data_IF_097602468909
#
_entry.id   IF_097602468909
#
_cell.length_a   1.000
_cell.length_b   1.000
_cell.length_c   1.000
_cell.angle_alpha   90.00
_cell.angle_beta   90.00
_cell.angle_gamma   90.00
#
_symmetry.space_group_name_H-M   'P 1'
#
loop_
_entity.id
_entity.type
_entity.pdbx_description
1 polymer ?
#
# COMPACT_ATOMS: atom_id res chain seq x y z
N UNK A 1 -26.24 12.69 0.89
CA UNK A 1 -25.94 12.46 -0.52
C UNK A 1 -26.16 11.32 -0.19
N UNK A 2 -26.64 10.43 -1.21
CA UNK A 2 -26.92 9.10 -1.39
C UNK A 2 -26.01 8.56 -1.93
N UNK A 3 -24.90 7.30 -0.62
CA UNK A 3 -24.12 6.14 -1.50
C UNK A 3 -24.96 5.35 -2.70
N UNK A 4 -24.76 5.28 -3.94
CA UNK A 4 -25.29 4.72 -4.39
C UNK A 4 -24.19 3.13 -4.73
N UNK A 5 -24.93 2.03 -4.14
CA UNK A 5 -23.69 0.76 -4.17
C UNK A 5 -24.62 -0.05 -5.12
N UNK A 6 -23.31 -0.11 -5.64
CA UNK A 6 -23.76 -0.94 -6.79
C UNK A 6 -23.42 -2.82 -7.03
N UNK A 7 -24.34 -3.31 -6.78
CA UNK A 7 -24.39 -4.64 -6.21
C UNK A 7 -24.42 -5.39 -7.99
N UNK A 8 -23.27 -5.93 -8.21
CA UNK A 8 -23.10 -6.47 -9.13
C UNK A 8 -23.01 -7.89 -8.80
N UNK A 9 -24.80 -8.32 -9.20
CA UNK A 9 -25.16 -9.51 -9.08
C UNK A 9 -25.01 -10.51 -10.41
N UNK A 10 -23.63 -10.81 -10.67
CA UNK A 10 -22.82 -11.52 -11.83
C UNK A 10 -23.48 -12.78 -11.54
N UNK A 11 -24.72 -12.92 -12.44
CA UNK A 11 -25.23 -14.50 -12.65
C UNK A 11 -25.37 -15.51 -13.37
N UNK A 12 -24.39 -16.42 -12.60
CA UNK A 12 -24.10 -17.51 -12.95
C UNK A 12 -25.26 -18.53 -12.71
N UNK A 13 -26.08 -18.65 -13.41
CA UNK A 13 -27.59 -19.38 -13.92
C UNK A 13 -27.35 -20.91 -13.42
N UNK A 14 -27.09 -20.91 -12.25
CA UNK A 14 -27.22 -22.07 -11.27
C UNK A 14 -27.74 -22.54 -9.94
N UNK A 15 -28.88 -22.91 -9.60
CA UNK A 15 -29.43 -23.10 -8.50
C UNK A 15 -29.73 -22.38 -7.27
N UNK A 16 -30.69 -21.98 -7.26
CA UNK A 16 -31.47 -21.56 -5.81
C UNK A 16 -30.62 -21.52 -4.63
N UNK A 17 -30.44 -20.01 -4.68
CA UNK A 17 -30.84 -19.22 -3.10
C UNK A 17 -30.15 -17.84 -3.33
N UNK A 18 -31.64 -16.94 -3.29
CA UNK A 18 -31.26 -15.30 -3.44
C UNK A 18 -30.13 -15.19 -2.31
N UNK A 19 -28.65 -15.24 -2.02
CA UNK A 19 -28.23 -14.68 -1.87
C UNK A 19 -26.86 -14.07 -2.49
N UNK A 20 -27.13 -12.36 -2.41
CA UNK A 20 -26.22 -11.58 -2.47
C UNK A 20 -25.48 -11.43 -1.36
N UNK A 21 -23.49 -12.01 -1.80
CA UNK A 21 -22.47 -12.51 -1.16
C UNK A 21 -22.00 -11.24 -1.31
N UNK A 22 -22.43 -10.20 0.13
CA UNK A 22 -21.14 -8.97 0.11
C UNK A 22 -19.82 -9.83 0.27
N UNK A 23 -18.90 -9.51 -0.79
CA UNK A 23 -17.53 -9.09 -0.96
C UNK A 23 -17.27 -8.00 -0.09
N UNK A 24 -16.93 -8.59 1.21
CA UNK A 24 -16.08 -7.65 2.28
C UNK A 24 -14.82 -6.77 1.65
N UNK A 25 -14.46 -5.74 1.40
CA UNK A 25 -13.54 -4.85 0.70
C UNK A 25 -12.28 -5.35 1.95
N UNK A 26 -11.65 -5.94 0.91
CA UNK A 26 -10.34 -6.22 2.36
C UNK A 26 -9.72 -4.81 1.97
N UNK A 27 -9.00 -4.30 3.30
CA UNK A 27 -8.01 -3.41 3.45
C UNK A 27 -6.44 -4.16 3.55
N UNK A 28 -5.63 -4.07 2.23
CA UNK A 28 -4.42 -4.96 2.17
C UNK A 28 -3.41 -3.93 2.65
N UNK A 29 -3.39 -2.91 3.95
CA UNK A 29 -2.34 -2.02 4.22
C UNK A 29 -0.96 -3.03 4.42
N UNK A 30 -0.04 -2.57 4.30
CA UNK A 30 1.66 -3.07 4.71
C UNK A 30 2.05 -2.51 5.42
N UNK A 31 2.41 -2.54 6.65
CA UNK A 31 3.68 -2.42 7.72
C UNK A 31 4.63 -3.07 7.60
N UNK A 32 6.08 -2.78 7.44
CA UNK A 32 7.13 -3.49 7.78
C UNK A 32 8.13 -2.44 8.56
N UNK A 33 8.74 -2.81 9.86
CA UNK A 33 9.24 -1.97 10.85
C UNK A 33 10.75 -2.50 11.47
N UNK A 34 11.65 -2.16 11.95
CA UNK A 34 12.36 -2.73 12.87
C UNK A 34 11.39 -2.69 14.19
N UNK A 35 11.68 -1.43 14.45
CA UNK A 35 10.17 -0.74 15.72
C UNK A 35 8.98 -0.40 15.53
N UNK A 36 7.83 -1.03 15.40
CA UNK A 36 6.98 -0.72 14.84
C UNK A 36 6.36 0.79 16.30
N UNK A 37 6.89 1.02 17.44
CA UNK A 37 6.91 1.64 18.37
C UNK A 37 7.73 3.40 18.22
N UNK A 38 9.17 3.02 17.38
CA UNK A 38 9.64 4.12 16.86
C UNK A 38 10.01 3.68 15.59
N UNK A 39 9.35 4.25 14.91
CA UNK A 39 9.67 4.11 12.95
C UNK A 39 10.57 4.50 12.89
N UNK A 40 11.09 5.56 13.54
CA UNK A 40 12.33 7.16 13.25
C UNK A 40 11.76 8.30 12.80
N UNK A 41 12.12 8.86 11.64
CA UNK A 41 12.15 9.82 11.02
C UNK A 41 11.06 10.01 9.70
N UNK A 42 10.41 10.41 9.73
CA UNK A 42 9.54 10.42 8.30
C UNK A 42 10.69 11.05 7.18
N UNK A 43 10.92 10.29 6.47
CA UNK A 43 12.02 10.23 4.91
C UNK A 43 11.62 11.03 3.54
N UNK A 44 9.97 9.73 3.46
CA UNK A 44 9.58 9.83 2.08
C UNK A 44 7.64 9.41 2.23
N UNK A 45 6.89 10.40 1.86
CA UNK A 45 5.54 9.87 2.05
C UNK A 45 5.51 10.23 0.29
N UNK A 46 4.68 9.21 -0.17
CA UNK A 46 4.28 9.55 -1.71
C UNK A 46 2.70 8.60 -1.96
N UNK A 47 1.69 9.51 -2.30
CA UNK A 47 0.34 8.91 -2.50
C UNK A 47 0.61 8.14 -4.20
N UNK A 48 -0.28 7.22 -4.42
CA UNK A 48 -0.23 6.39 -5.68
C UNK A 48 -1.14 5.66 -5.96
N UNK A 49 -1.50 6.12 -7.23
CA UNK A 49 -3.03 5.37 -7.30
C UNK A 49 -3.25 5.21 -9.10
N UNK A 50 -3.71 4.26 -9.52
CA UNK A 50 -3.80 3.56 -10.96
C UNK A 50 -5.41 3.17 -10.86
N UNK A 51 -5.55 3.32 -12.01
CA UNK A 51 -7.34 2.60 -12.47
C UNK A 51 -7.63 0.73 -12.33
N UNK A 52 -8.62 0.34 -13.17
CA UNK A 52 -8.70 -0.80 -13.07
C UNK A 52 -7.97 -1.65 -13.47
N UNK A 53 -7.44 -2.51 -13.34
CA UNK A 53 -6.24 -3.71 -14.12
C UNK A 53 -4.96 -2.99 -14.87
N UNK A 54 -4.86 -2.14 -13.72
CA UNK A 54 -3.54 -1.22 -14.20
C UNK A 54 -2.56 -1.73 -12.55
N UNK A 55 -1.37 -2.15 -12.32
CA UNK A 55 -0.86 -2.51 -11.45
C UNK A 55 0.05 -1.16 -10.95
N UNK A 56 0.38 -1.20 -9.90
CA UNK A 56 0.92 0.18 -9.22
C UNK A 56 2.70 -0.52 -8.77
N UNK A 57 3.58 1.03 -9.49
CA UNK A 57 4.79 0.75 -8.94
C UNK A 57 5.55 1.82 -8.47
N UNK A 58 5.70 1.67 -6.88
CA UNK A 58 5.90 3.13 -6.28
C UNK A 58 7.71 2.71 -5.53
N UNK A 59 8.19 3.72 -6.19
CA UNK A 59 9.89 4.03 -6.05
C UNK A 59 10.03 5.07 -5.45
N UNK A 60 10.78 4.87 -3.84
CA UNK A 60 11.02 5.62 -2.73
C UNK A 60 12.89 5.69 -2.08
N UNK A 61 13.37 6.43 -2.28
CA UNK A 61 12.89 7.83 -2.87
C UNK A 61 12.58 8.00 -3.99
N UNK A 62 11.62 8.45 -5.27
CA UNK A 62 11.51 8.54 -6.51
C UNK A 62 13.39 8.34 -7.10
N UNK A 63 13.73 9.96 -7.20
CA UNK A 63 15.35 9.60 -7.82
C UNK A 63 16.12 9.79 -6.64
N UNK A 64 17.83 8.35 -6.85
CA UNK A 64 18.83 8.52 -6.37
C UNK A 64 18.10 7.64 -5.02
N UNK A 65 19.07 7.85 -3.99
CA UNK A 65 19.16 7.23 -2.70
C UNK A 65 18.87 8.22 -0.90
N UNK A 66 18.30 7.31 -0.42
CA UNK A 66 18.14 8.22 0.97
C UNK A 66 19.76 8.22 1.74
N UNK A 67 19.65 8.97 2.57
CA UNK A 67 21.55 9.50 3.23
C UNK A 67 21.17 8.23 4.33
N UNK A 68 20.67 7.91 5.03
CA UNK A 68 20.00 7.33 6.00
C UNK A 68 19.21 5.99 5.63
N UNK A 69 19.54 4.67 6.07
CA UNK A 69 19.03 3.09 6.21
C UNK A 69 17.24 3.44 6.29
N UNK A 70 16.42 2.78 5.74
CA UNK A 70 15.01 2.76 6.17
C UNK A 70 15.07 2.04 7.60
N UNK A 71 14.28 2.02 8.36
CA UNK A 71 13.72 1.48 9.89
C UNK A 71 12.16 1.13 9.52
N UNK A 72 11.76 2.01 8.72
CA UNK A 72 9.94 1.13 8.88
C UNK A 72 9.41 1.72 6.98
N UNK A 73 8.52 1.06 6.92
CA UNK A 73 7.94 1.24 5.47
C UNK A 73 6.09 1.12 6.35
N UNK A 74 5.50 1.73 5.62
CA UNK A 74 3.70 1.99 5.92
C UNK A 74 3.46 2.29 4.73
N UNK A 75 2.68 0.97 4.46
CA UNK A 75 1.79 0.87 3.31
C UNK A 75 0.11 1.18 3.40
N UNK A 76 -0.34 2.00 3.46
CA UNK A 76 -1.74 2.26 3.75
C UNK A 76 -2.47 2.51 2.47
N UNK A 77 -4.04 0.79 2.25
CA UNK A 77 -4.86 1.22 1.58
C UNK A 77 -5.71 2.67 1.84
N UNK A 78 -5.83 3.36 0.97
CA UNK A 78 -6.41 4.30 1.84
C UNK A 78 -8.24 4.60 0.78
N UNK A 79 -8.42 3.38 0.05
CA UNK A 79 -10.06 2.89 -0.62
C UNK A 79 -10.13 1.34 -0.29
N UNK A 80 -9.31 0.82 0.00
CA UNK A 80 -9.65 -0.93 0.36
C UNK A 80 -9.70 -1.21 -0.95
N UNK A 81 -8.62 -0.62 -1.82
CA UNK A 81 -8.24 -1.58 -3.03
C UNK A 81 -8.00 -3.32 -2.99
N UNK A 82 -8.29 -3.75 -3.78
CA UNK A 82 -8.01 -5.37 -3.74
C UNK A 82 -6.36 -5.95 -3.72
N UNK A 83 -5.74 -4.70 -4.69
CA UNK A 83 -4.40 -5.19 -4.49
C UNK A 83 -3.42 -5.48 -3.38
N UNK A 84 -2.99 -6.86 -3.32
CA UNK A 84 -2.11 -7.14 -2.11
C UNK A 84 -0.52 -6.11 -2.23
N UNK A 85 -0.03 -5.19 -1.00
CA UNK A 85 1.15 -4.68 -1.70
C UNK A 85 2.21 -5.31 -1.46
N UNK A 86 3.41 -5.20 -1.93
CA UNK A 86 5.12 -6.30 -2.04
C UNK A 86 5.95 -5.27 -2.20
N UNK A 87 6.82 -5.33 -1.15
CA UNK A 87 8.28 -4.66 -1.62
C UNK A 87 8.67 -5.69 -2.60
N UNK A 88 9.32 -5.34 -3.55
CA UNK A 88 10.32 -6.08 -5.00
C UNK A 88 11.67 -5.67 -4.92
N UNK A 89 12.24 -4.41 -4.28
CA UNK A 89 13.46 -4.51 -4.14
C UNK A 89 13.83 -3.45 -3.03
N UNK A 90 14.87 -3.06 -2.79
CA UNK A 90 15.26 -2.49 -1.44
C UNK A 90 14.38 -2.97 0.00
N UNK A 91 14.19 -2.20 0.68
CA UNK A 91 13.66 -2.16 2.13
C UNK A 91 14.22 -1.64 3.26
N UNK A 92 13.90 -2.77 4.59
CA UNK A 92 14.33 -2.27 5.61
C UNK A 92 16.58 -2.60 5.44
N UNK A 93 16.95 -1.70 5.93
CA UNK A 93 18.41 -1.63 5.85
C UNK A 93 18.74 -1.25 4.19
N UNK A 94 18.09 -0.60 4.04
CA UNK A 94 18.25 -0.21 2.07
C UNK A 94 18.33 1.35 2.33
N UNK A 95 18.57 1.81 1.43
CA UNK A 95 18.64 3.47 1.33
C UNK A 95 17.25 3.45 0.23
N UNK A 96 16.68 2.39 -0.06
CA UNK A 96 15.32 2.98 -0.91
C UNK A 96 14.80 1.39 -0.94
N UNK A 97 13.60 1.77 -1.78
CA UNK A 97 12.64 0.53 -1.85
C UNK A 97 11.47 0.91 -3.01
N UNK A 98 11.38 -0.16 -3.57
CA UNK A 98 10.57 -0.64 -4.53
C UNK A 98 9.37 -1.43 -4.33
N UNK A 99 7.81 -0.57 -4.63
CA UNK A 99 6.86 -1.52 -3.93
C UNK A 99 6.21 -1.82 -5.48
N UNK A 100 5.58 -3.26 -5.71
CA UNK A 100 4.36 -3.41 -6.24
C UNK A 100 3.13 -3.68 -5.52
N UNK A 101 2.25 -3.21 -6.69
CA UNK A 101 0.74 -3.43 -6.29
C UNK A 101 -0.12 -4.07 -6.95
N UNK A 102 -0.30 -5.54 -7.40
CA UNK A 102 -0.61 -6.36 -8.21
C UNK A 102 -2.30 -5.57 -8.23
N UNK A 103 -2.50 -5.55 -10.06
CA UNK A 103 -3.93 -4.93 -10.17
C UNK A 103 -4.80 -5.74 -9.51
N UNK A 104 -6.00 -4.93 -9.52
CA UNK A 104 -7.50 -5.64 -9.00
C UNK A 104 -8.32 -5.41 -10.15
N UNK A 105 -9.19 -6.41 -10.25
CA UNK A 105 -9.99 -6.69 -11.64
C UNK A 105 -11.39 -5.65 -11.38
N UNK A 106 -11.65 -5.37 -10.44
CA UNK A 106 -12.65 -4.72 -9.75
C UNK A 106 -12.46 -3.33 -9.65
N UNK A 107 -11.24 -3.05 -8.90
CA UNK A 107 -11.24 -2.04 -8.11
C UNK A 107 -10.07 -1.08 -8.65
N UNK A 108 -10.02 0.33 -8.85
CA UNK A 108 -8.47 1.02 -8.58
C UNK A 108 -7.59 1.04 -7.53
N UNK A 109 -6.39 0.94 -7.56
CA UNK A 109 -5.52 1.43 -6.20
C UNK A 109 -5.36 2.28 -6.05
N UNK A 110 -5.98 2.55 -4.40
CA UNK A 110 -5.12 4.01 -3.88
C UNK A 110 -4.21 3.88 -2.56
N UNK A 111 -3.02 3.88 -3.12
CA UNK A 111 -2.27 3.45 -1.81
C UNK A 111 -1.57 4.79 -1.25
N UNK A 112 -1.05 5.16 0.06
CA UNK A 112 -0.65 6.09 0.54
C UNK A 112 1.07 5.11 1.07
N UNK A 113 1.91 5.45 0.86
CA UNK A 113 3.60 4.66 0.91
C UNK A 113 4.41 6.08 1.78
N UNK A 114 4.92 5.81 3.05
CA UNK A 114 6.00 6.39 4.23
C UNK A 114 6.78 5.69 4.10
N UNK A 115 7.91 5.93 4.22
CA UNK A 115 8.78 5.62 4.57
C UNK A 115 10.05 6.32 5.62
N UNK A 116 10.28 5.78 6.62
CA UNK A 116 11.17 6.32 7.94
C UNK A 116 12.29 5.64 8.27
N UNK A 117 13.48 6.36 7.93
CA UNK A 117 14.97 6.11 8.69
C UNK A 117 15.27 6.74 10.01
N UNK A 118 16.56 5.64 10.79
CA UNK A 118 16.61 5.75 11.56
C UNK A 118 17.14 7.16 12.02
N UNK A 119 16.54 7.91 13.10
CA UNK A 119 16.92 9.55 13.51
C UNK A 119 18.38 9.46 13.75
N UNK A 120 18.84 9.91 13.08
CA UNK A 120 20.42 10.26 13.35
C UNK A 120 20.83 11.12 14.59
N UNK A 121 20.79 10.37 16.09
CA UNK A 121 21.26 11.16 16.80
C UNK A 121 22.39 12.29 17.20
N UNK A 122 22.24 13.58 17.71
CA UNK A 122 22.75 14.28 17.38
C UNK A 122 24.45 14.19 17.55
N UNK A 123 25.78 13.71 17.27
CA UNK A 123 26.51 13.82 17.72
C UNK A 123 26.96 14.89 18.39
N UNK A 124 26.99 14.52 20.14
CA UNK A 124 27.62 15.31 20.63
C UNK A 124 28.91 15.36 20.71
N UNK A 125 29.83 16.15 20.22
CA UNK A 125 31.01 16.39 19.82
C UNK A 125 31.51 17.00 21.00
#
# INVERSE_FOLDING_TARGET
>A
MFKIEVAICLIVLLFNNNQCYHINKLNYGLTVCLDPKNPGTLAADQRANSTIRTPLFVRLPTIGFLKTSISCIVIDDEESSNGKPEIIQGGLHSNFVIIHVPASVLTGLNYRVRVYTKTKLPINL
#
